data_IF_817269554714
#
_entry.id   IF_817269554714
#
_cell.length_a   1.000
_cell.length_b   1.000
_cell.length_c   1.000
_cell.angle_alpha   90.00
_cell.angle_beta   90.00
_cell.angle_gamma   90.00
#
_symmetry.space_group_name_H-M   'P 1'
#
loop_
_entity.id
_entity.type
_entity.pdbx_description
1 polymer ?
#
# COMPACT_ATOMS: atom_id res chain seq x y z
N UNK A 1 -15.72 23.83 5.84
CA UNK A 1 -14.66 25.13 5.73
C UNK A 1 -13.32 24.93 5.40
N UNK A 2 -12.55 24.54 6.38
CA UNK A 2 -11.15 24.83 5.64
C UNK A 2 -11.02 24.54 4.49
N UNK A 3 -11.66 23.35 3.54
CA UNK A 3 -11.36 22.92 2.59
C UNK A 3 -11.14 24.42 1.23
N UNK A 4 -12.30 24.92 2.00
CA UNK A 4 -13.27 26.50 0.86
C UNK A 4 -11.93 27.37 1.19
N UNK A 5 -11.86 27.67 2.06
CA UNK A 5 -10.53 28.62 2.81
C UNK A 5 -9.54 28.50 1.62
N UNK A 6 -8.58 26.40 1.98
CA UNK A 6 -7.51 26.06 1.32
C UNK A 6 -7.58 26.62 -0.15
N UNK A 7 -8.78 26.25 -1.10
CA UNK A 7 -9.12 26.53 -2.22
C UNK A 7 -9.29 27.77 -2.53
N UNK A 8 -9.40 28.87 -1.99
CA UNK A 8 -9.71 30.37 -2.33
C UNK A 8 -8.54 31.08 -2.27
N UNK A 9 -7.13 30.05 -1.14
CA UNK A 9 -6.31 30.55 -0.86
C UNK A 9 -5.37 30.40 -2.43
N UNK A 10 -5.35 28.97 -2.75
CA UNK A 10 -4.46 28.41 -3.65
C UNK A 10 -4.92 29.10 -5.14
N UNK A 11 -6.25 29.74 -4.80
CA UNK A 11 -6.65 30.21 -6.86
C UNK A 11 -6.09 31.73 -6.33
N UNK A 12 -5.69 32.26 -5.21
CA UNK A 12 -5.58 33.67 -5.13
C UNK A 12 -3.50 33.72 -5.52
N UNK A 13 -2.95 32.29 -5.11
CA UNK A 13 -1.42 32.57 -4.56
C UNK A 13 -0.98 31.78 -6.29
N UNK A 14 -1.59 30.76 -6.83
CA UNK A 14 -1.05 29.55 -7.42
C UNK A 14 -1.13 30.26 -8.90
N UNK A 15 -0.33 30.67 -9.57
CA UNK A 15 -0.57 30.49 -11.11
C UNK A 15 -0.48 29.32 -11.60
N UNK A 16 -1.62 29.08 -12.90
CA UNK A 16 -1.20 28.46 -13.26
C UNK A 16 -0.16 28.23 -14.31
N UNK A 17 1.27 26.91 -14.24
CA UNK A 17 2.49 27.19 -15.03
C UNK A 17 1.84 26.74 -16.37
N UNK A 18 2.64 27.15 -17.61
CA UNK A 18 2.04 26.54 -18.89
C UNK A 18 3.03 25.33 -18.60
N UNK A 19 2.22 24.25 -19.31
CA UNK A 19 2.26 23.21 -19.95
C UNK A 19 3.32 22.81 -20.91
N UNK A 20 4.40 22.16 -20.16
CA UNK A 20 5.64 21.57 -20.77
C UNK A 20 6.67 22.85 -20.63
N UNK A 21 6.98 23.69 -20.00
CA UNK A 21 7.92 24.57 -19.57
C UNK A 21 9.22 24.54 -18.56
N UNK A 22 8.81 23.02 -18.16
CA UNK A 22 10.32 22.49 -17.74
C UNK A 22 10.43 21.33 -18.14
N UNK A 23 9.74 20.51 -19.18
CA UNK A 23 10.50 19.65 -20.05
C UNK A 23 10.98 20.17 -21.40
N UNK A 24 11.08 21.74 -21.67
CA UNK A 24 11.22 22.15 -23.41
C UNK A 24 11.03 21.66 -24.48
N UNK A 25 10.03 20.42 -24.15
CA UNK A 25 9.02 19.43 -25.14
C UNK A 25 7.99 20.50 -25.88
N UNK A 26 7.95 20.63 -26.62
CA UNK A 26 6.59 20.52 -27.76
C UNK A 26 5.42 19.58 -27.24
N UNK A 27 4.84 20.01 -26.97
CA UNK A 27 3.34 19.49 -26.83
C UNK A 27 3.09 18.85 -28.02
N UNK A 28 3.65 17.39 -27.80
CA UNK A 28 3.01 16.42 -28.99
C UNK A 28 2.38 15.91 -28.28
N UNK A 29 0.79 16.15 -28.75
CA UNK A 29 -0.40 16.16 -28.15
C UNK A 29 -1.20 14.46 -28.20
N UNK A 30 0.26 13.77 -28.56
CA UNK A 30 -0.86 12.37 -28.65
C UNK A 30 -0.01 11.55 -26.97
N UNK A 31 -1.06 11.77 -25.91
CA UNK A 31 -1.19 10.51 -25.22
C UNK A 31 -1.27 9.30 -25.58
N UNK A 32 -0.48 8.25 -25.09
CA UNK A 32 -0.49 6.85 -25.77
C UNK A 32 -1.84 6.67 -25.04
N UNK A 33 -2.70 5.61 -26.15
CA UNK A 33 -3.88 5.16 -26.09
C UNK A 33 -4.26 4.12 -25.15
N UNK A 34 -5.10 4.06 -24.49
CA UNK A 34 -6.05 3.51 -23.05
C UNK A 34 -5.15 1.68 -23.95
N UNK A 35 -5.46 1.42 -24.83
CA UNK A 35 -4.60 -0.03 -25.42
C UNK A 35 -3.47 -0.16 -25.75
N UNK A 36 -2.78 1.04 -26.38
CA UNK A 36 -1.28 0.80 -25.75
C UNK A 36 -0.29 0.84 -24.96
N UNK A 37 -1.12 1.42 -24.18
CA UNK A 37 -0.41 1.02 -22.09
C UNK A 37 -1.10 0.15 -21.95
N UNK A 38 -1.94 -0.35 -21.86
CA UNK A 38 -2.51 -2.10 -21.30
C UNK A 38 -1.20 -2.68 -22.08
N UNK A 39 -0.94 -2.82 -23.46
CA UNK A 39 -0.39 -3.96 -24.27
C UNK A 39 1.31 -3.76 -23.64
N UNK A 40 1.56 -2.88 -23.18
CA UNK A 40 3.03 -2.75 -22.98
C UNK A 40 2.83 -2.85 -20.95
N UNK A 41 2.08 -2.79 -20.52
CA UNK A 41 2.08 -3.47 -19.09
C UNK A 41 1.86 -4.30 -18.73
N UNK A 42 1.07 -5.19 -19.94
CA UNK A 42 1.00 -6.81 -19.69
C UNK A 42 1.97 -7.39 -20.69
N UNK A 43 3.13 -6.77 -21.27
CA UNK A 43 4.46 -7.26 -21.19
C UNK A 43 5.62 -7.27 -19.94
N UNK A 44 5.19 -6.30 -19.61
CA UNK A 44 6.02 -5.74 -18.47
C UNK A 44 6.32 -6.87 -16.96
N UNK A 45 6.91 -8.25 -16.90
CA UNK A 45 6.54 -9.05 -16.02
C UNK A 45 6.80 -8.16 -14.27
N UNK A 46 7.47 -7.12 -14.36
CA UNK A 46 8.07 -6.34 -12.85
C UNK A 46 6.46 -5.78 -12.66
N UNK A 47 6.08 -5.22 -13.56
CA UNK A 47 4.48 -4.30 -13.23
C UNK A 47 3.80 -5.33 -12.70
N UNK A 48 3.21 -6.39 -13.49
CA UNK A 48 2.77 -8.02 -13.17
C UNK A 48 2.43 -7.78 -12.17
N UNK A 49 3.49 -8.44 -11.59
CA UNK A 49 4.21 -8.41 -10.07
C UNK A 49 3.89 -7.57 -8.86
N UNK A 50 4.78 -6.27 -9.48
CA UNK A 50 4.88 -5.42 -8.38
C UNK A 50 3.09 -5.06 -8.00
N UNK A 51 2.30 -5.01 -9.08
CA UNK A 51 0.71 -4.93 -9.41
C UNK A 51 0.08 -5.94 -8.26
N UNK A 52 0.04 -7.04 -8.34
CA UNK A 52 -0.30 -8.48 -7.55
C UNK A 52 0.36 -8.21 -6.02
N UNK A 53 1.61 -7.64 -6.34
CA UNK A 53 2.01 -7.89 -4.99
C UNK A 53 1.51 -7.19 -4.00
N UNK A 54 1.28 -5.67 -4.58
CA UNK A 54 0.50 -4.52 -4.03
C UNK A 54 -0.71 -4.51 -3.90
N UNK A 55 -1.37 -5.27 -4.49
CA UNK A 55 -2.95 -5.48 -4.37
C UNK A 55 -3.32 -6.53 -2.98
N UNK A 56 -2.24 -7.15 -3.22
CA UNK A 56 -2.43 -8.59 -2.09
C UNK A 56 -2.10 -8.09 -0.78
N UNK A 57 -1.00 -6.98 -0.49
CA UNK A 57 -0.84 -6.85 0.81
C UNK A 57 -1.95 -5.32 0.90
N UNK A 58 -2.29 -4.74 0.33
CA UNK A 58 -3.35 -3.58 0.43
C UNK A 58 -4.75 -4.38 1.18
N UNK A 59 -5.19 -5.83 0.39
CA UNK A 59 -6.31 -6.41 1.00
C UNK A 59 -5.52 -6.65 2.65
N UNK A 60 -4.88 -7.32 2.76
CA UNK A 60 -4.51 -7.68 4.43
C UNK A 60 -4.69 -6.22 4.77
N UNK A 61 -3.53 -4.91 4.47
CA UNK A 61 -3.72 -3.75 5.91
C UNK A 61 -5.02 -3.13 5.60
N UNK A 62 -5.58 -3.43 5.04
CA UNK A 62 -7.29 -2.78 4.46
C UNK A 62 -7.94 -3.23 5.61
N UNK A 63 -7.76 -4.87 5.84
CA UNK A 63 -8.54 -5.47 6.18
C UNK A 63 -8.19 -5.50 7.73
N UNK A 64 -6.64 -5.27 8.45
CA UNK A 64 -6.26 -5.11 9.74
C UNK A 64 -6.73 -3.68 10.52
N UNK A 65 -6.65 -3.03 8.98
CA UNK A 65 -7.21 -1.51 9.33
C UNK A 65 -8.91 -1.48 9.37
N UNK A 66 -9.49 -2.04 9.48
CA UNK A 66 -10.79 -2.39 9.35
C UNK A 66 -11.79 -3.30 10.75
N UNK A 67 -10.74 -4.10 11.38
CA UNK A 67 -11.04 -5.10 11.63
C UNK A 67 -10.20 -5.30 12.88
N UNK A 68 -9.06 -4.33 13.30
CA UNK A 68 -8.37 -4.27 14.72
C UNK A 68 -9.17 -3.62 15.66
N UNK A 69 -9.68 -2.42 15.31
CA UNK A 69 -10.90 -2.31 16.29
C UNK A 69 -11.92 -3.04 17.19
N UNK A 70 -12.33 -3.57 16.51
CA UNK A 70 -13.47 -4.98 16.62
C UNK A 70 -12.99 -6.07 17.42
N UNK A 71 -11.41 -6.44 16.64
CA UNK A 71 -10.62 -7.80 17.53
C UNK A 71 -10.47 -6.70 19.04
N UNK A 72 -9.71 -5.94 19.19
CA UNK A 72 -9.19 -5.38 20.61
C UNK A 72 -10.86 -5.17 21.23
N UNK A 73 -11.91 -5.26 20.69
CA UNK A 73 -13.36 -5.03 21.45
C UNK A 73 -13.30 -6.26 21.95
N UNK A 74 -13.45 -6.64 21.38
CA UNK A 74 -14.26 -8.47 21.62
C UNK A 74 -13.21 -9.31 21.84
N UNK A 75 -11.76 -9.09 21.90
CA UNK A 75 -10.51 -9.89 22.87
C UNK A 75 -10.54 -9.53 24.14
N UNK A 76 -10.21 -8.17 24.15
CA UNK A 76 -10.13 -7.51 25.91
C UNK A 76 -11.49 -7.08 26.78
N UNK A 77 -12.89 -7.41 25.71
CA UNK A 77 -13.92 -6.63 26.65
C UNK A 77 -14.00 -5.29 26.64
N UNK A 78 -13.27 -3.91 25.84
CA UNK A 78 -12.21 -2.86 26.34
C UNK A 78 -14.26 -1.85 25.44
N UNK A 79 -13.69 -0.42 25.58
CA UNK A 79 -15.04 0.39 25.20
C UNK A 79 -14.34 0.83 23.68
N UNK A 80 -15.02 1.18 22.51
CA UNK A 80 -14.59 1.87 21.41
C UNK A 80 -13.62 3.48 22.29
N UNK A 81 -13.60 4.06 23.43
CA UNK A 81 -13.34 5.20 23.88
C UNK A 81 -11.57 4.65 24.54
N UNK A 82 -11.46 3.62 25.19
CA UNK A 82 -10.27 3.27 25.59
C UNK A 82 -9.72 2.93 24.46
N UNK A 83 -9.90 2.40 23.43
CA UNK A 83 -9.08 1.85 21.87
C UNK A 83 -8.61 3.24 20.96
N UNK A 84 -9.76 4.12 21.42
CA UNK A 84 -9.39 5.23 19.73
C UNK A 84 -7.91 6.43 19.90
N UNK A 85 -7.64 6.37 21.22
CA UNK A 85 -6.47 7.83 21.17
C UNK A 85 -5.38 6.15 21.03
N UNK A 86 -4.90 5.55 22.15
CA UNK A 86 -4.05 4.45 21.00
C UNK A 86 -4.11 3.89 19.76
N UNK A 87 -4.75 3.65 19.10
CA UNK A 87 -4.94 3.19 17.89
C UNK A 87 -4.31 4.15 16.91
N UNK A 88 -5.06 5.74 17.20
CA UNK A 88 -4.67 6.27 16.44
C UNK A 88 -3.51 7.38 16.61
N UNK A 89 -2.81 6.73 17.50
CA UNK A 89 -1.16 7.35 17.99
C UNK A 89 -0.33 6.40 16.93
N UNK A 90 -0.79 5.15 17.15
CA UNK A 90 -0.23 4.01 16.02
C UNK A 90 -0.31 4.27 14.77
N UNK A 91 -1.69 4.10 14.27
CA UNK A 91 -1.89 4.22 13.08
C UNK A 91 -1.26 5.55 12.57
N UNK A 92 -1.86 7.01 13.15
CA UNK A 92 -1.50 7.80 12.52
C UNK A 92 -0.28 8.45 13.04
N UNK A 93 0.22 8.50 14.11
CA UNK A 93 1.41 8.79 14.53
C UNK A 93 2.94 7.79 14.18
N UNK A 94 2.62 7.07 14.72
CA UNK A 94 3.80 6.07 14.37
C UNK A 94 4.02 5.64 12.61
N UNK A 95 2.65 5.38 11.82
CA UNK A 95 2.29 5.05 10.61
C UNK A 95 3.32 6.23 9.90
N UNK A 96 2.90 7.65 10.17
CA UNK A 96 3.15 8.71 9.57
C UNK A 96 4.86 8.97 9.40
N UNK A 97 5.15 8.64 10.76
CA UNK A 97 6.78 8.63 11.05
C UNK A 97 7.48 7.64 10.22
N UNK A 98 7.17 6.09 10.44
CA UNK A 98 7.45 5.19 8.93
C UNK A 98 7.45 5.50 7.68
N UNK A 99 6.49 6.07 7.40
CA UNK A 99 5.95 6.42 6.07
C UNK A 99 7.32 7.09 5.30
N UNK A 100 7.67 8.24 6.50
CA UNK A 100 8.92 9.40 5.97
C UNK A 100 10.02 8.59 5.90
N UNK A 101 10.38 8.41 7.12
CA UNK A 101 11.50 7.34 7.10
C UNK A 101 11.92 6.42 6.69
N UNK A 102 10.93 5.32 6.21
CA UNK A 102 11.27 4.36 5.35
C UNK A 102 11.61 5.05 3.83
N UNK A 103 10.44 6.23 3.23
CA UNK A 103 10.82 6.74 2.18
C UNK A 103 12.37 7.22 1.84
N UNK A 104 12.65 7.98 2.91
CA UNK A 104 13.68 8.34 2.73
C UNK A 104 15.09 7.38 2.89
N UNK A 105 14.62 6.35 3.16
CA UNK A 105 15.43 5.15 3.25
C UNK A 105 15.79 4.58 1.98
N UNK A 106 13.90 4.04 1.36
CA UNK A 106 13.95 3.45 -0.17
C UNK A 106 14.51 4.88 -1.67
N UNK A 107 14.13 5.99 -1.11
CA UNK A 107 14.92 6.99 -2.10
C UNK A 107 15.97 6.47 -2.80
N UNK A 108 17.00 6.41 -1.06
CA UNK A 108 18.57 6.41 -0.90
C UNK A 108 19.14 5.20 -1.27
N UNK A 109 18.46 3.89 -1.37
CA UNK A 109 18.71 2.37 -2.02
C UNK A 109 18.57 2.54 -3.28
N UNK A 110 17.31 3.17 -3.83
CA UNK A 110 16.93 2.97 -5.16
C UNK A 110 17.89 4.01 -6.25
N UNK A 111 18.86 5.20 -5.13
CA UNK A 111 20.17 5.55 -6.28
C UNK A 111 21.01 4.68 -6.36
N UNK A 112 21.11 3.54 -5.67
CA UNK A 112 21.96 2.13 -6.26
C UNK A 112 21.82 0.91 -6.98
N UNK A 113 20.20 0.82 -6.82
CA UNK A 113 19.88 -0.11 -7.56
C UNK A 113 18.05 0.05 -7.50
N UNK A 114 17.09 0.47 -8.51
CA UNK A 114 15.66 0.55 -8.76
C UNK A 114 14.87 -0.61 -8.34
N UNK A 115 15.40 -1.65 -8.41
CA UNK A 115 14.95 -3.30 -7.42
C UNK A 115 14.45 -2.70 -5.98
N UNK A 116 15.33 -1.83 -5.86
CA UNK A 116 14.84 -1.88 -4.14
C UNK A 116 13.23 -0.73 -3.87
N UNK A 117 13.34 -0.33 -4.90
CA UNK A 117 11.45 -0.62 -4.60
C UNK A 117 10.63 -1.50 -4.45
N UNK A 118 10.24 -2.21 -5.48
CA UNK A 118 9.55 -3.74 -4.72
C UNK A 118 10.20 -4.43 -3.45
N UNK A 119 11.36 -4.67 -3.39
CA UNK A 119 12.29 -5.37 -2.42
C UNK A 119 11.75 -4.33 -0.82
N UNK A 120 11.98 -3.55 -0.98
CA UNK A 120 11.56 -2.58 0.10
C UNK A 120 10.35 -2.57 0.55
N UNK A 121 9.21 -2.84 -0.35
CA UNK A 121 7.53 -3.16 0.06
C UNK A 121 7.86 -4.92 0.85
N UNK A 122 8.54 -5.90 0.01
CA UNK A 122 8.57 -6.82 0.59
C UNK A 122 9.34 -7.24 1.60
N UNK A 123 10.37 -6.50 2.07
CA UNK A 123 10.97 -6.49 3.02
C UNK A 123 10.29 -6.05 4.21
N UNK A 124 9.17 -4.70 4.60
CA UNK A 124 8.19 -4.05 5.36
C UNK A 124 7.22 -5.30 5.48
N UNK A 125 6.49 -5.87 4.16
CA UNK A 125 5.66 -6.89 4.48
C UNK A 125 5.63 -8.43 5.17
N UNK A 126 7.50 -8.31 4.75
CA UNK A 126 7.89 -9.92 5.38
C UNK A 126 7.56 -9.49 6.76
N UNK A 127 8.75 -8.03 7.31
CA UNK A 127 8.80 -7.63 8.79
C UNK A 127 7.63 -7.89 9.29
N UNK A 128 6.43 -7.57 9.16
CA UNK A 128 5.30 -6.97 9.46
C UNK A 128 4.39 -8.34 10.03
N UNK A 129 4.67 -9.64 9.08
CA UNK A 129 4.54 -11.08 9.54
C UNK A 129 4.00 -11.37 11.25
N UNK A 130 5.44 -11.56 11.66
CA UNK A 130 6.03 -11.98 12.83
C UNK A 130 5.24 -11.34 14.21
N UNK A 131 5.20 -9.54 13.89
CA UNK A 131 4.63 -8.67 14.49
C UNK A 131 2.89 -8.81 14.75
N UNK A 132 2.66 -8.75 13.34
CA UNK A 132 0.80 -8.81 13.11
C UNK A 132 0.44 -10.45 13.63
N UNK A 133 1.32 -11.31 13.32
CA UNK A 133 0.64 -12.71 14.41
C UNK A 133 0.72 -12.15 15.57
N UNK A 134 1.87 -11.88 16.52
CA UNK A 134 1.95 -11.50 17.81
C UNK A 134 0.74 -11.35 18.48
N UNK A 135 0.19 -9.48 17.39
CA UNK A 135 -0.52 -8.69 18.01
C UNK A 135 -2.01 -9.30 17.85
N UNK A 136 -2.23 -10.73 16.84
CA UNK A 136 -3.24 -11.43 17.41
C UNK A 136 -3.44 -12.41 18.86
N UNK A 137 -2.40 -12.55 18.77
CA UNK A 137 -2.02 -13.92 20.17
C UNK A 137 -1.93 -13.04 20.99
N UNK A 138 -1.50 -11.64 21.17
CA UNK A 138 -1.78 -10.90 22.84
C UNK A 138 -2.34 -11.42 23.86
N UNK A 139 -1.76 -11.67 24.84
CA UNK A 139 -2.72 -11.98 25.67
C UNK A 139 -3.52 -10.86 26.97
N UNK A 140 -2.63 -9.49 26.50
CA UNK A 140 -3.49 -8.07 27.41
C UNK A 140 -3.51 -7.24 26.46
N UNK A 141 -4.11 -6.40 26.13
CA UNK A 141 -4.12 -5.21 25.59
C UNK A 141 -3.01 -4.17 24.92
N UNK A 142 -1.97 -3.96 26.18
CA UNK A 142 -1.01 -3.63 26.27
C UNK A 142 0.03 -3.99 25.20
N UNK A 143 0.09 -5.77 25.92
CA UNK A 143 1.34 -6.38 24.37
C UNK A 143 0.72 -6.06 23.02
N UNK A 144 -0.69 -6.12 23.16
CA UNK A 144 -1.22 -5.88 21.83
C UNK A 144 -0.99 -4.84 21.21
N UNK A 145 -0.81 -3.63 21.57
CA UNK A 145 -0.52 -2.41 20.98
C UNK A 145 1.07 -2.02 21.02
N UNK A 146 2.19 -3.07 21.60
CA UNK A 146 3.12 -3.25 21.44
C UNK A 146 3.74 -4.02 20.29
N UNK A 147 2.90 -4.94 20.45
CA UNK A 147 3.22 -5.56 18.73
C UNK A 147 2.49 -5.29 17.92
N UNK A 148 1.68 -4.18 17.55
CA UNK A 148 0.90 -3.44 16.80
C UNK A 148 2.07 -2.19 16.33
N UNK A 149 3.05 -2.10 16.60
CA UNK A 149 3.63 -0.90 16.57
C UNK A 149 4.83 -0.96 15.45
N UNK A 150 5.22 -2.42 15.08
CA UNK A 150 5.64 -2.04 14.21
C UNK A 150 4.99 -2.24 13.04
N UNK A 151 4.34 -3.07 12.84
CA UNK A 151 2.97 -3.17 11.50
C UNK A 151 2.83 -1.78 11.19
N UNK A 152 2.01 -0.93 12.40
CA UNK A 152 1.72 0.31 11.98
C UNK A 152 2.93 1.42 11.49
N UNK A 153 4.00 1.18 11.78
CA UNK A 153 5.08 1.98 11.50
C UNK A 153 5.39 1.75 10.45
N UNK A 154 5.58 0.46 9.70
CA UNK A 154 5.74 0.06 8.20
C UNK A 154 4.53 -0.25 7.05
N UNK A 155 3.34 0.09 7.58
CA UNK A 155 2.27 -0.22 7.11
C UNK A 155 1.98 0.99 5.64
N UNK A 156 1.88 1.93 5.94
CA UNK A 156 1.75 2.48 5.28
C UNK A 156 2.58 3.12 3.92
N UNK A 157 3.89 2.57 3.62
CA UNK A 157 5.01 2.65 2.58
C UNK A 157 4.43 1.85 1.59
N UNK A 158 4.30 0.90 1.57
CA UNK A 158 3.89 0.29 0.45
C UNK A 158 3.05 1.07 -0.71
N UNK A 159 2.11 1.90 -0.60
CA UNK A 159 1.50 2.65 -0.98
C UNK A 159 2.10 3.70 -2.30
N UNK A 160 3.02 4.36 -1.21
CA UNK A 160 3.69 5.55 -1.83
C UNK A 160 5.11 5.04 -2.40
N UNK A 161 5.44 3.71 -2.97
CA UNK A 161 6.70 3.41 -3.82
C UNK A 161 5.91 2.89 -4.78
N UNK A 162 5.04 1.81 -4.50
CA UNK A 162 3.82 1.49 -5.46
C UNK A 162 3.43 2.07 -6.65
N UNK A 163 2.70 3.82 -6.64
CA UNK A 163 2.66 4.70 -7.20
C UNK A 163 4.09 5.20 -8.07
N UNK A 164 5.16 4.99 -7.19
CA UNK A 164 6.41 5.65 -7.78
C UNK A 164 7.27 4.41 -8.94
N UNK A 165 7.31 3.45 -8.30
CA UNK A 165 7.78 2.28 -8.99
C UNK A 165 6.45 1.92 -10.03
N UNK A 166 5.38 2.02 -10.15
CA UNK A 166 4.64 2.19 -11.52
C UNK A 166 5.03 3.20 -12.48
N UNK A 167 5.10 3.83 -12.31
CA UNK A 167 5.78 5.43 -13.06
C UNK A 167 7.06 5.07 -13.35
N UNK A 168 8.10 4.46 -12.97
CA UNK A 168 8.90 4.23 -13.32
C UNK A 168 9.68 3.08 -14.68
N UNK A 169 8.13 2.06 -14.45
CA UNK A 169 8.25 1.09 -15.51
C UNK A 169 7.52 1.02 -16.39
N UNK A 170 6.93 2.40 -16.80
CA UNK A 170 6.33 2.97 -18.10
C UNK A 170 6.79 4.09 -18.96
N UNK A 171 7.13 4.30 -20.07
CA UNK A 171 7.58 5.89 -20.89
C UNK A 171 6.11 6.51 -20.10
N UNK A 172 7.10 8.09 -20.40
CA UNK A 172 6.56 9.56 -19.50
C UNK A 172 5.01 9.49 -20.10
N UNK A 173 4.54 9.39 -21.58
CA UNK A 173 3.51 9.43 -21.92
C UNK A 173 2.51 8.63 -21.08
N UNK A 174 3.08 7.27 -20.70
CA UNK A 174 2.15 6.50 -20.02
C UNK A 174 1.80 6.01 -18.65
N UNK A 175 2.81 7.36 -17.94
CA UNK A 175 2.65 7.56 -16.43
C UNK A 175 1.76 7.84 -15.41
N UNK A 176 1.01 8.55 -16.37
CA UNK A 176 -0.55 8.99 -15.71
C UNK A 176 -1.75 8.22 -15.72
N UNK A 177 -1.74 7.36 -16.85
CA UNK A 177 -2.42 5.97 -16.80
C UNK A 177 -1.73 4.54 -15.96
N UNK A 178 -0.67 4.60 -16.11
CA UNK A 178 -0.16 3.67 -14.83
C UNK A 178 -0.60 3.97 -13.39
N UNK A 179 -0.01 4.77 -13.00
CA UNK A 179 -0.32 5.10 -11.49
C UNK A 179 -2.04 5.13 -11.58
N UNK A 180 -2.96 5.73 -12.16
CA UNK A 180 -4.57 5.43 -12.41
C UNK A 180 -5.16 4.13 -12.75
N UNK A 181 -4.06 3.31 -13.02
CA UNK A 181 -4.31 1.82 -13.11
C UNK A 181 -3.93 0.97 -11.66
N UNK A 182 -2.81 1.78 -11.10
CA UNK A 182 -2.41 0.97 -10.29
C UNK A 182 -3.24 1.62 -8.82
N UNK A 183 -3.71 2.91 -8.76
CA UNK A 183 -4.72 3.34 -7.94
C UNK A 183 -6.18 2.45 -7.80
N UNK A 184 -6.63 2.38 -9.10
CA UNK A 184 -7.80 1.70 -9.35
C UNK A 184 -8.14 0.26 -8.86
N UNK A 185 -6.77 -0.63 -9.19
CA UNK A 185 -6.84 -2.16 -8.62
C UNK A 185 -6.56 -2.15 -7.12
N UNK A 186 -5.38 -1.11 -6.52
CA UNK A 186 -5.39 -0.94 -5.25
C UNK A 186 -6.93 -0.74 -4.17
N UNK A 187 -7.62 0.17 -5.15
CA UNK A 187 -9.11 0.52 -4.66
C UNK A 187 -9.66 -0.68 -4.58
N UNK A 188 -10.10 -0.64 -5.71
CA UNK A 188 -11.23 -1.63 -5.95
C UNK A 188 -10.93 -3.29 -4.88
N UNK A 189 -9.75 -3.93 -5.42
CA UNK A 189 -9.23 -5.04 -4.88
C UNK A 189 -8.93 -5.01 -3.20
N UNK A 190 -7.80 -4.26 -2.99
CA UNK A 190 -7.54 -3.90 -1.99
C UNK A 190 -8.63 -3.13 -0.56
N UNK A 191 -9.09 -2.21 -0.70
CA UNK A 191 -9.77 -1.45 0.11
C UNK A 191 -10.92 -1.78 0.23
N UNK A 192 -11.77 -2.45 -1.49
CA UNK A 192 -13.17 -3.25 -1.45
C UNK A 192 -12.98 -4.29 -0.77
N UNK A 193 -11.96 -5.27 -1.37
CA UNK A 193 -11.67 -6.57 -0.55
C UNK A 193 -11.65 -6.91 0.50
N UNK A 194 -10.85 -6.30 0.97
CA UNK A 194 -10.20 -6.67 2.95
C UNK A 194 -10.98 -6.92 3.85
N UNK A 195 -11.23 -5.89 4.17
CA UNK A 195 -12.75 -5.86 5.00
C UNK A 195 -14.03 -6.78 4.39
N UNK A 196 -14.14 -7.06 3.46
CA UNK A 196 -14.94 -8.03 3.43
C UNK A 196 -15.07 -9.37 3.56
N UNK A 197 -13.84 -9.58 2.71
CA UNK A 197 -13.26 -11.08 2.81
C UNK A 197 -12.90 -11.68 4.24
N UNK A 198 -12.10 -10.33 5.13
CA UNK A 198 -12.20 -10.79 6.66
C UNK A 198 -13.79 -11.01 7.35
N UNK A 199 -15.09 -10.18 6.88
CA UNK A 199 -16.30 -9.96 7.24
C UNK A 199 -16.64 -11.75 6.97
N UNK A 200 -16.60 -11.79 5.87
CA UNK A 200 -17.09 -13.30 5.38
C UNK A 200 -16.25 -14.61 5.68
N UNK A 201 -15.21 -14.58 6.37
CA UNK A 201 -14.90 -15.27 6.95
C UNK A 201 -14.51 -15.60 8.23
N UNK A 202 -15.03 -14.10 8.88
CA UNK A 202 -15.16 -14.60 9.89
C UNK A 202 -17.28 -14.87 10.54
N UNK A 203 -17.71 -14.53 9.87
CA UNK A 203 -19.22 -15.76 9.58
C UNK A 203 -19.06 -16.97 9.77
N UNK A 204 -18.16 -17.22 8.63
CA UNK A 204 -18.20 -18.67 7.99
C UNK A 204 -17.27 -19.92 9.58
N UNK A 205 -16.15 -18.86 10.43
CA UNK A 205 -16.46 -19.48 11.75
C UNK A 205 -16.92 -19.05 12.25
N UNK A 206 -18.16 -18.75 12.53
CA UNK A 206 -19.05 -18.00 13.65
C UNK A 206 -19.18 -18.90 14.93
N UNK A 207 -19.35 -20.61 14.51
CA UNK A 207 -19.25 -21.57 15.51
C UNK A 207 -18.05 -21.56 16.69
N UNK A 208 -17.30 -21.36 16.18
CA UNK A 208 -15.81 -20.70 17.83
C UNK A 208 -16.33 -19.66 18.50
N UNK A 209 -17.77 -19.13 18.07
CA UNK A 209 -17.28 -17.40 19.01
C UNK A 209 -17.00 -16.37 18.33
N UNK A 210 -17.17 -15.14 18.25
CA UNK A 210 -16.98 -13.95 17.72
C UNK A 210 -15.56 -13.54 17.88
N UNK A 211 -15.15 -13.81 18.69
CA UNK A 211 -13.42 -13.14 19.06
C UNK A 211 -12.51 -14.31 18.31
N UNK A 212 -13.13 -15.61 18.59
CA UNK A 212 -12.20 -16.22 17.76
C UNK A 212 -12.28 -17.03 16.49
N UNK A 213 -13.43 -16.10 16.25
CA UNK A 213 -13.65 -16.29 14.29
C UNK A 213 -13.16 -15.04 14.28
N UNK A 214 -13.11 -13.94 14.02
CA UNK A 214 -12.55 -12.77 13.49
C UNK A 214 -10.65 -13.39 14.00
N UNK A 215 -10.43 -13.85 15.22
CA UNK A 215 -8.93 -14.04 14.90
C UNK A 215 -8.64 -15.00 14.15
N UNK A 216 -9.55 -15.94 13.60
CA UNK A 216 -8.75 -17.43 12.35
C UNK A 216 -8.94 -15.81 11.10
N UNK A 217 -10.06 -15.49 10.92
CA UNK A 217 -10.33 -14.69 9.88
C UNK A 217 -8.88 -13.81 9.56
N UNK A 218 -8.35 -13.21 10.13
CA UNK A 218 -6.86 -12.09 10.48
C UNK A 218 -6.31 -13.35 10.01
N UNK A 219 -5.68 -14.29 11.10
CA UNK A 219 -4.50 -15.15 10.62
C UNK A 219 -4.79 -15.67 8.84
N UNK A 220 -5.74 -15.74 8.66
CA UNK A 220 -5.77 -16.14 6.76
C UNK A 220 -5.28 -14.84 6.19
N UNK A 221 -5.35 -13.63 6.63
CA UNK A 221 -4.90 -12.41 6.11
C UNK A 221 -3.04 -12.45 5.79
N UNK A 222 -2.63 -13.30 6.95
CA UNK A 222 -1.31 -13.01 7.10
C UNK A 222 -0.51 -14.17 5.75
N UNK A 223 -1.49 -15.07 5.50
CA UNK A 223 -0.83 -15.68 4.64
C UNK A 223 -0.86 -14.75 2.89
N UNK A 224 -1.98 -14.48 2.93
CA UNK A 224 -2.30 -13.02 1.59
C UNK A 224 -0.74 -12.24 1.92
N UNK A 225 -0.46 -11.82 2.87
CA UNK A 225 0.42 -10.63 3.28
C UNK A 225 2.00 -11.72 2.62
N UNK A 226 2.13 -12.86 3.10
CA UNK A 226 2.97 -13.49 2.45
C UNK A 226 3.34 -13.94 1.05
N UNK A 227 2.33 -14.38 0.46
CA UNK A 227 2.24 -14.08 -0.69
C UNK A 227 2.75 -12.70 -1.36
N UNK A 228 2.35 -11.70 -0.98
CA UNK A 228 2.63 -10.84 -1.21
C UNK A 228 3.99 -10.38 -1.36
N UNK A 229 4.52 -10.95 -0.47
CA UNK A 229 6.50 -10.82 -0.53
C UNK A 229 7.18 -11.68 -1.34
N UNK A 230 6.37 -12.63 -2.02
CA UNK A 230 6.85 -13.83 -2.92
C UNK A 230 6.85 -13.07 -4.23
N UNK A 231 5.53 -12.36 -4.44
CA UNK A 231 5.43 -11.25 -5.96
C UNK A 231 5.91 -10.68 -5.86
N UNK A 232 6.42 -9.16 -4.82
CA UNK A 232 7.52 -8.10 -5.01
C UNK A 232 8.65 -8.75 -4.97
N UNK A 233 9.16 -9.92 -4.62
CA UNK A 233 10.85 -10.39 -4.84
C UNK A 233 10.78 -11.02 -6.37
N UNK A 234 9.91 -11.71 -6.70
CA UNK A 234 9.55 -11.84 -8.35
C UNK A 234 9.24 -10.75 -8.95
N UNK A 235 9.01 -9.65 -8.89
CA UNK A 235 9.00 -7.84 -9.35
C UNK A 235 10.31 -7.94 -9.63
N UNK A 236 11.48 -7.68 -8.13
CA UNK A 236 12.60 -6.75 -8.39
C UNK A 236 13.90 -7.69 -8.88
N UNK A 237 13.44 -9.05 -9.30
CA UNK A 237 14.49 -9.65 -10.13
C UNK A 237 14.57 -9.43 -10.98
N UNK A 238 12.92 -8.89 -11.60
CA UNK A 238 12.96 -7.97 -13.68
C UNK A 238 12.59 -6.80 -13.50
N UNK A 239 13.27 -6.32 -12.15
CA UNK A 239 12.65 -4.46 -12.45
C UNK A 239 13.76 -3.94 -13.11
N UNK A 240 14.61 -4.08 -12.92
CA UNK A 240 15.91 -3.35 -13.51
C UNK A 240 15.95 -3.01 -15.16
N UNK A 241 16.22 -4.34 -15.64
CA UNK A 241 15.77 -4.92 -16.97
C UNK A 241 14.37 -4.09 -17.18
N UNK A 242 12.96 -4.18 -17.14
CA UNK A 242 11.90 -3.83 -17.36
C UNK A 242 11.80 -2.18 -17.49
N UNK A 243 12.44 -2.06 -16.41
CA UNK A 243 12.72 -0.17 -16.14
C UNK A 243 13.70 0.79 -17.66
N UNK A 244 14.64 -0.12 -17.56
CA UNK A 244 15.69 0.26 -18.86
C UNK A 244 14.52 0.10 -19.95
N UNK A 245 13.55 -0.95 -20.64
CA UNK A 245 13.36 -0.78 -21.59
C UNK A 245 12.29 0.31 -21.21
N UNK A 246 11.50 0.29 -20.19
CA UNK A 246 10.50 1.18 -20.68
C UNK A 246 11.51 3.03 -20.71
N UNK A 247 12.62 3.37 -20.43
CA UNK A 247 13.61 4.42 -20.22
C UNK A 247 13.46 4.56 -22.34
N UNK A 248 13.94 3.07 -22.68
CA UNK A 248 14.02 3.31 -24.39
C UNK A 248 12.78 3.60 -25.10
N UNK A 249 11.65 3.75 -24.70
CA UNK A 249 10.04 4.05 -25.54
C UNK A 249 9.91 5.72 -25.15
N UNK A 250 10.74 6.66 -24.71
CA UNK A 250 10.70 7.98 -24.47
C UNK A 250 11.58 8.47 -25.75
#
# INVERSE_FOLDING_TARGET
IPGVLLALLVWLTIREPKRGAIEQRESESDASSFGETMAFISKQSSFLWLLAGCCLICVSANAFLAWTPSHLQRTYDVGPSDISVPLGLLIGGAGSVGAILLGLLCDRLSVRSLAWRPLMIAICAALALPFAWLFIQAETINMAYAWNLIPSFIGLIYASIAYTASQELVGLRMRAFASAFMLFCLTLIGIGGGPTIVGWLSDTFAAGGEAMSLKRALEIMLVLNLLSVFALILSARTYERDAARAAGVN
#
